data_IF_690471483028
#
_entry.id   IF_690471483028
#
_cell.length_a   1.000
_cell.length_b   1.000
_cell.length_c   1.000
_cell.angle_alpha   90.00
_cell.angle_beta   90.00
_cell.angle_gamma   90.00
#
_symmetry.space_group_name_H-M   'P 1'
#
loop_
_entity.id
_entity.type
_entity.pdbx_description
1 polymer ?
#
# COMPACT_ATOMS: atom_id res chain seq x y z
N UNK A 1 28.84 -8.32 7.62
CA UNK A 1 28.41 -9.53 7.54
C UNK A 1 27.45 -9.62 8.42
N UNK A 2 27.09 -8.86 9.68
CA UNK A 2 25.99 -9.79 10.32
C UNK A 2 24.84 -8.89 10.09
N UNK A 3 24.46 -8.15 9.50
CA UNK A 3 23.75 -7.52 8.75
C UNK A 3 22.71 -8.46 7.74
N UNK A 4 23.80 -8.82 6.44
CA UNK A 4 23.81 -9.80 5.39
C UNK A 4 23.04 -11.30 5.57
N UNK A 5 23.63 -11.55 6.86
CA UNK A 5 23.25 -12.54 7.58
C UNK A 5 21.91 -12.77 8.07
N UNK A 6 21.58 -11.37 8.46
CA UNK A 6 19.93 -11.96 9.33
C UNK A 6 18.96 -11.53 7.89
N UNK A 7 19.58 -10.35 7.21
CA UNK A 7 17.99 -10.55 6.02
C UNK A 7 18.54 -12.07 5.13
N UNK A 8 19.12 -12.66 5.11
CA UNK A 8 18.87 -13.81 4.63
C UNK A 8 18.51 -14.86 5.26
N UNK A 9 17.90 -14.79 6.55
CA UNK A 9 17.29 -15.44 7.82
C UNK A 9 16.16 -14.41 6.90
N UNK A 10 15.41 -13.67 7.01
CA UNK A 10 14.60 -13.26 6.64
C UNK A 10 13.96 -13.66 5.42
N UNK A 11 14.42 -14.01 4.32
CA UNK A 11 14.27 -14.62 3.16
C UNK A 11 13.85 -16.25 3.05
N UNK A 12 14.42 -17.12 4.23
CA UNK A 12 14.36 -18.30 5.00
C UNK A 12 13.45 -18.26 5.43
N UNK A 13 12.32 -18.10 5.90
CA UNK A 13 11.65 -17.96 7.04
C UNK A 13 10.77 -19.39 6.58
N UNK A 14 10.45 -19.84 7.59
CA UNK A 14 9.55 -21.11 8.06
C UNK A 14 8.01 -20.40 7.50
N UNK A 15 7.20 -20.93 6.94
CA UNK A 15 5.94 -20.62 6.81
C UNK A 15 5.42 -20.26 7.90
N UNK A 16 4.55 -19.14 8.41
CA UNK A 16 3.45 -18.77 9.45
C UNK A 16 2.70 -19.90 9.91
N UNK A 17 2.36 -20.24 11.02
CA UNK A 17 1.14 -21.31 11.59
C UNK A 17 0.07 -20.51 11.25
N UNK A 18 -1.00 -21.29 10.51
CA UNK A 18 -2.26 -20.70 10.06
C UNK A 18 -2.84 -20.06 11.21
N UNK A 19 -3.82 -18.88 10.80
CA UNK A 19 -4.45 -18.14 12.09
C UNK A 19 -5.82 -18.83 12.22
N UNK A 20 -5.91 -19.00 13.60
CA UNK A 20 -7.42 -19.68 14.50
C UNK A 20 -8.55 -18.86 13.28
N UNK A 21 -9.16 -19.51 12.90
CA UNK A 21 -10.94 -19.04 12.54
C UNK A 21 -10.96 -18.33 14.40
N UNK A 22 -11.73 -17.38 13.99
CA UNK A 22 -12.60 -16.94 15.22
C UNK A 22 -13.36 -17.23 15.47
N UNK A 23 -14.21 -17.66 16.69
CA UNK A 23 -14.83 -18.00 17.31
C UNK A 23 -16.74 -17.26 17.23
N UNK A 24 -16.40 -16.37 17.20
CA UNK A 24 -17.99 -15.87 16.63
C UNK A 24 -18.21 -16.06 15.36
N UNK A 25 -19.35 -16.16 14.85
CA UNK A 25 -20.14 -16.31 13.61
C UNK A 25 -20.04 -15.83 12.52
N UNK A 26 -20.15 -14.06 13.00
CA UNK A 26 -20.04 -13.00 11.93
C UNK A 26 -18.72 -13.34 12.04
N UNK A 27 -17.94 -12.89 12.88
CA UNK A 27 -16.32 -12.81 12.55
C UNK A 27 -15.81 -13.84 11.60
N UNK A 28 -16.31 -14.98 11.94
CA UNK A 28 -15.81 -16.51 11.38
C UNK A 28 -15.92 -16.31 9.74
N UNK A 29 -17.71 -15.76 9.19
CA UNK A 29 -18.08 -14.83 8.00
C UNK A 29 -16.98 -14.10 7.27
N UNK A 30 -16.64 -13.24 8.29
CA UNK A 30 -15.94 -12.24 7.45
C UNK A 30 -14.15 -12.50 7.29
N UNK A 31 -14.23 -13.30 8.05
CA UNK A 31 -12.91 -13.88 7.95
C UNK A 31 -12.83 -14.93 6.97
N UNK A 32 -13.54 -16.12 6.48
CA UNK A 32 -14.08 -17.17 5.70
C UNK A 32 -13.85 -15.68 4.24
N UNK A 33 -14.89 -15.29 3.86
CA UNK A 33 -15.01 -13.98 2.71
C UNK A 33 -13.53 -13.27 2.43
N UNK A 34 -13.01 -13.05 3.10
CA UNK A 34 -11.33 -12.02 3.26
C UNK A 34 -10.40 -12.85 2.90
N UNK A 35 -10.62 -14.10 3.59
CA UNK A 35 -9.07 -14.89 3.17
C UNK A 35 -9.51 -15.74 1.29
N UNK A 36 -10.69 -15.76 1.11
CA UNK A 36 -10.86 -16.43 -0.34
C UNK A 36 -9.76 -15.66 -1.12
N UNK A 37 -9.22 -16.08 -2.24
CA UNK A 37 -8.35 -15.74 -3.33
C UNK A 37 -9.06 -14.63 -3.92
N UNK A 38 -10.28 -15.35 -4.37
CA UNK A 38 -11.46 -14.12 -4.99
C UNK A 38 -11.18 -12.74 -4.51
N UNK A 39 -11.45 -12.58 -3.36
CA UNK A 39 -11.21 -11.44 -2.40
C UNK A 39 -10.02 -10.78 -2.80
N UNK A 40 -8.39 -11.17 -2.93
CA UNK A 40 -7.24 -10.64 -3.03
C UNK A 40 -7.45 -9.96 -4.64
N UNK A 41 -7.60 -11.39 -5.76
CA UNK A 41 -7.81 -10.95 -6.97
C UNK A 41 -8.51 -9.66 -7.28
N UNK A 42 -10.06 -9.65 -6.72
CA UNK A 42 -10.82 -8.26 -6.62
C UNK A 42 -10.29 -7.01 -6.35
N UNK A 43 -9.63 -7.28 -5.47
CA UNK A 43 -8.62 -5.94 -4.52
C UNK A 43 -7.62 -5.68 -5.52
N UNK A 44 -7.14 -6.78 -6.35
CA UNK A 44 -6.12 -6.24 -6.99
C UNK A 44 -6.37 -5.87 -8.15
N UNK A 45 -7.24 -6.20 -8.64
CA UNK A 45 -8.03 -5.74 -10.08
C UNK A 45 -8.43 -4.01 -9.75
N UNK A 46 -8.85 -3.36 -8.85
CA UNK A 46 -9.60 -2.53 -8.54
C UNK A 46 -7.89 -1.60 -7.87
N UNK A 47 -6.78 -1.84 -7.17
CA UNK A 47 -5.64 -1.05 -7.32
C UNK A 47 -5.13 -0.83 -9.12
N UNK A 48 -5.29 -1.73 -9.76
CA UNK A 48 -4.89 -1.47 -10.95
C UNK A 48 -5.69 -1.11 -11.95
N UNK A 49 -6.82 -0.51 -11.29
CA UNK A 49 -8.02 0.74 -11.86
C UNK A 49 -7.60 2.06 -11.65
N UNK A 50 -7.34 1.83 -9.97
CA UNK A 50 -6.75 2.87 -9.01
C UNK A 50 -5.78 3.58 -10.12
N UNK A 51 -4.96 2.94 -10.14
CA UNK A 51 -3.25 3.59 -11.19
C UNK A 51 -3.83 4.12 -12.57
N UNK A 52 -4.85 3.59 -13.15
CA UNK A 52 -5.10 3.61 -14.60
C UNK A 52 -5.30 5.05 -14.31
N UNK A 53 -6.02 5.73 -13.69
CA UNK A 53 -6.86 6.74 -13.03
C UNK A 53 -6.12 7.57 -12.66
N UNK A 54 -4.74 7.68 -11.97
CA UNK A 54 -3.86 8.40 -12.01
C UNK A 54 -2.56 8.99 -13.23
N UNK A 55 -3.25 7.30 -13.85
CA UNK A 55 -2.37 8.04 -15.55
C UNK A 55 -2.75 9.08 -16.33
N UNK A 56 -4.48 9.04 -15.90
CA UNK A 56 -5.13 9.82 -16.78
C UNK A 56 -5.41 11.51 -16.22
N UNK A 57 -5.34 11.44 -15.10
CA UNK A 57 -4.44 12.83 -14.88
C UNK A 57 -3.77 13.87 -15.14
N UNK A 58 -4.19 14.99 -15.96
CA UNK A 58 -3.31 15.81 -16.69
C UNK A 58 -2.91 17.08 -16.25
N UNK A 59 -1.78 17.90 -16.80
CA UNK A 59 -1.83 19.61 -15.92
C UNK A 59 -3.19 20.07 -16.07
N UNK A 60 -3.51 20.24 -17.71
CA UNK A 60 -4.45 21.17 -18.34
C UNK A 60 -5.42 19.93 -18.24
N UNK A 61 -6.20 19.86 -17.64
CA UNK A 61 -7.31 19.39 -17.56
C UNK A 61 -9.20 20.22 -17.18
N UNK A 62 -10.08 19.86 -18.16
CA UNK A 62 -11.56 20.45 -17.69
C UNK A 62 -11.67 20.16 -16.20
N UNK A 63 -12.79 20.90 -15.59
CA UNK A 63 -13.16 21.26 -14.47
C UNK A 63 -13.61 20.07 -13.95
N UNK A 64 -14.66 19.65 -14.83
CA UNK A 64 -15.45 18.34 -15.65
C UNK A 64 -14.84 17.26 -14.96
N UNK A 65 -13.58 16.94 -15.85
CA UNK A 65 -13.04 15.76 -15.73
C UNK A 65 -12.41 15.62 -14.32
N UNK A 66 -11.87 17.06 -13.84
CA UNK A 66 -11.38 16.64 -12.21
C UNK A 66 -12.18 16.50 -11.22
N UNK A 67 -13.78 17.31 -11.43
CA UNK A 67 -14.63 16.54 -10.74
C UNK A 67 -14.88 14.87 -10.93
N UNK A 68 -15.12 14.57 -11.58
CA UNK A 68 -14.99 13.29 -12.24
C UNK A 68 -14.03 12.30 -11.39
N UNK A 69 -12.75 12.73 -11.70
CA UNK A 69 -11.63 12.29 -11.11
C UNK A 69 -11.79 12.46 -9.31
N UNK A 70 -11.81 13.44 -9.10
CA UNK A 70 -12.43 13.26 -7.62
C UNK A 70 -13.20 12.50 -7.29
N UNK A 71 -14.31 12.40 -7.78
CA UNK A 71 -15.50 10.58 -7.15
C UNK A 71 -14.62 9.79 -7.25
N UNK A 72 -14.05 9.50 -8.30
CA UNK A 72 -13.74 7.80 -8.44
C UNK A 72 -12.91 7.89 -7.34
N UNK A 73 -11.54 8.77 -7.32
CA UNK A 73 -10.61 8.56 -6.40
C UNK A 73 -11.09 8.25 -4.65
N UNK A 74 -12.24 9.16 -4.37
CA UNK A 74 -13.19 8.98 -3.25
C UNK A 74 -13.49 7.58 -3.00
N UNK A 75 -14.52 7.24 -4.25
CA UNK A 75 -14.46 5.70 -4.34
C UNK A 75 -13.24 4.92 -4.28
N UNK A 76 -12.35 4.77 -4.42
CA UNK A 76 -11.14 4.10 -3.97
C UNK A 76 -11.14 3.99 -2.89
N UNK A 77 -10.74 5.18 -2.08
CA UNK A 77 -10.14 5.17 -0.68
C UNK A 77 -11.47 4.73 0.02
N UNK A 78 -12.68 4.89 -0.10
CA UNK A 78 -14.02 4.15 0.15
C UNK A 78 -13.49 2.57 0.23
N UNK A 79 -13.54 2.18 -0.65
CA UNK A 79 -12.98 0.32 -0.81
C UNK A 79 -11.88 0.12 -0.37
N UNK A 80 -10.80 0.48 -0.29
CA UNK A 80 -9.52 0.42 0.29
C UNK A 80 -9.73 0.41 1.83
N UNK A 81 -10.59 1.29 2.61
CA UNK A 81 -10.63 1.37 4.12
C UNK A 81 -11.67 0.24 4.09
N UNK A 82 -12.81 0.07 3.33
CA UNK A 82 -13.50 -0.66 3.84
C UNK A 82 -12.78 -2.60 3.76
N UNK A 83 -12.00 -2.49 3.06
CA UNK A 83 -10.98 -3.58 2.48
C UNK A 83 -10.25 -3.85 3.89
N UNK A 84 -9.69 -2.68 4.53
CA UNK A 84 -9.18 -2.82 5.64
C UNK A 84 -9.51 -2.81 6.51
N UNK A 85 -10.29 -2.36 7.18
CA UNK A 85 -11.52 -2.45 8.06
C UNK A 85 -12.06 -4.21 8.13
N UNK A 86 -12.33 -4.77 7.52
CA UNK A 86 -12.82 -5.91 6.99
C UNK A 86 -11.56 -6.99 7.85
N UNK A 87 -10.52 -6.96 6.88
CA UNK A 87 -9.09 -7.43 7.21
C UNK A 87 -9.20 -7.32 8.82
N UNK A 88 -8.87 -6.29 9.30
CA UNK A 88 -8.97 -5.72 10.89
C UNK A 88 -9.84 -6.74 12.11
N UNK A 89 -11.36 -6.85 11.54
CA UNK A 89 -12.12 -7.41 11.90
C UNK A 89 -11.67 -9.06 12.05
N UNK A 90 -11.08 -9.56 10.63
CA UNK A 90 -11.16 -11.05 10.32
C UNK A 90 -9.90 -11.76 11.49
N UNK A 91 -8.73 -10.36 11.19
CA UNK A 91 -7.79 -10.76 11.45
C UNK A 91 -7.19 -10.54 13.21
N UNK A 92 -7.90 -9.64 13.54
CA UNK A 92 -7.77 -8.53 14.83
C UNK A 92 -6.29 -8.32 15.46
N UNK A 93 -5.76 -8.75 16.29
CA UNK A 93 -4.01 -8.79 16.53
C UNK A 93 -2.61 -9.25 15.42
N UNK A 94 -3.47 -10.38 14.52
CA UNK A 94 -2.78 -10.77 13.67
C UNK A 94 -2.83 -10.03 12.61
N UNK A 95 -3.45 -9.14 12.35
CA UNK A 95 -3.63 -7.93 11.37
C UNK A 95 -1.60 -7.46 11.35
N UNK A 96 -1.47 -6.65 12.43
CA UNK A 96 -0.25 -6.17 12.63
C UNK A 96 1.07 -7.13 12.86
N UNK A 97 0.59 -8.52 12.36
CA UNK A 97 1.84 -9.52 12.57
C UNK A 97 2.31 -9.36 10.71
N UNK A 98 1.19 -9.13 9.82
CA UNK A 98 1.67 -9.33 8.94
C UNK A 98 2.30 -7.94 8.19
N UNK A 99 3.49 -8.07 8.16
CA UNK A 99 4.20 -6.93 7.42
C UNK A 99 3.26 -5.85 5.79
N UNK A 100 2.78 -6.84 4.88
CA UNK A 100 1.67 -6.32 3.90
C UNK A 100 0.40 -6.14 4.20
N UNK A 101 0.18 -5.94 5.57
CA UNK A 101 -1.51 -5.76 5.61
C UNK A 101 -0.60 -4.55 6.43
N UNK A 102 0.16 -4.34 7.27
CA UNK A 102 0.63 -2.86 7.76
C UNK A 102 1.05 -1.78 6.96
N UNK A 103 1.94 -1.93 5.77
CA UNK A 103 2.09 -0.92 5.02
C UNK A 103 0.67 -0.51 3.80
N UNK A 104 -0.27 -1.09 3.46
CA UNK A 104 -1.64 -1.23 3.48
C UNK A 104 -2.59 -0.40 4.22
N UNK A 105 -2.35 -0.56 5.53
CA UNK A 105 -2.75 0.17 6.39
C UNK A 105 -2.19 1.72 6.35
N UNK A 106 -0.74 2.01 6.56
CA UNK A 106 -0.42 3.04 6.05
C UNK A 106 -0.57 4.06 4.73
N UNK A 107 -0.51 3.36 4.18
CA UNK A 107 -1.34 3.66 2.65
C UNK A 107 -2.61 3.98 2.67
N UNK A 108 -3.64 3.84 2.99
CA UNK A 108 -4.98 3.69 3.46
C UNK A 108 -4.98 4.92 4.10
N UNK A 109 -4.43 5.21 5.44
CA UNK A 109 -4.56 6.81 5.87
C UNK A 109 -3.97 7.46 5.57
N UNK A 110 -2.37 7.59 4.37
CA UNK A 110 -2.13 8.69 3.79
C UNK A 110 -2.75 9.06 3.42
N UNK A 111 -3.93 8.19 2.24
CA UNK A 111 -4.59 8.25 1.24
C UNK A 111 -5.84 9.23 1.69
N UNK A 112 -6.60 8.86 2.86
CA UNK A 112 -7.40 9.90 3.73
C UNK A 112 -6.98 10.87 4.32
N UNK A 113 -5.99 11.04 4.75
CA UNK A 113 -5.12 12.34 4.89
C UNK A 113 -4.30 13.59 3.62
N UNK A 114 -4.30 12.75 2.65
CA UNK A 114 -3.93 13.61 1.23
C UNK A 114 -5.26 13.55 0.89
N UNK A 115 -5.88 13.43 0.92
CA UNK A 115 -7.92 14.13 0.58
C UNK A 115 -7.94 15.08 1.69
N UNK A 116 -8.21 14.81 2.64
CA UNK A 116 -8.25 16.27 3.72
C UNK A 116 -7.83 17.71 3.83
N UNK A 117 -6.16 16.75 3.45
CA UNK A 117 -5.21 18.28 3.22
C UNK A 117 -5.46 19.44 1.85
N UNK A 118 -5.98 18.15 0.68
CA UNK A 118 -6.31 18.72 -0.57
C UNK A 118 -7.37 19.89 -0.14
N UNK A 119 -8.41 19.72 0.61
CA UNK A 119 -9.33 20.32 0.88
C UNK A 119 -8.94 21.93 1.67
N UNK A 120 -8.46 21.22 2.40
CA UNK A 120 -7.72 22.31 3.57
C UNK A 120 -6.56 23.65 2.87
N UNK A 121 -6.09 22.68 2.21
CA UNK A 121 -5.11 23.72 1.24
C UNK A 121 -5.76 24.55 0.36
N UNK A 122 -6.90 24.68 -0.20
CA UNK A 122 -7.83 25.12 -0.71
C UNK A 122 -8.01 26.67 -0.14
N UNK A 123 -8.68 25.98 1.09
CA UNK A 123 -9.65 26.77 2.03
C UNK A 123 -8.16 27.74 2.83
N UNK A 124 -6.73 27.81 3.03
CA UNK A 124 -6.09 28.28 3.54
C UNK A 124 -4.99 28.78 3.04
N UNK A 125 -4.88 28.54 1.59
CA UNK A 125 -3.63 29.12 0.50
C UNK A 125 -2.01 28.61 0.62
N UNK A 126 -2.25 27.13 1.30
CA UNK A 126 -1.12 26.54 1.57
C UNK A 126 -0.39 26.09 0.70
N UNK A 127 1.85 26.64 1.02
CA UNK A 127 2.40 26.93 -0.33
C UNK A 127 2.10 25.38 -0.89
N UNK A 128 2.43 25.68 -2.90
CA UNK A 128 2.25 24.59 -3.81
C UNK A 128 2.91 23.61 -3.41
N UNK A 129 4.01 23.94 -2.43
CA UNK A 129 5.36 22.57 -2.28
C UNK A 129 4.22 21.40 -1.27
N UNK A 130 3.58 21.96 -0.71
CA UNK A 130 2.95 20.74 0.33
C UNK A 130 2.25 20.05 -0.56
N UNK A 131 1.37 20.22 -1.62
CA UNK A 131 0.81 20.23 -2.52
C UNK A 131 1.00 18.87 -3.57
N UNK A 132 2.68 19.21 -3.80
CA UNK A 132 3.56 18.07 -4.58
C UNK A 132 3.72 17.13 -3.99
N UNK A 133 3.79 17.31 -2.42
CA UNK A 133 4.23 16.10 -1.75
C UNK A 133 2.82 14.98 -1.45
N UNK A 134 1.79 15.66 -1.37
CA UNK A 134 0.68 15.03 -0.94
C UNK A 134 0.36 14.18 -2.25
N UNK A 135 0.46 14.89 -3.92
CA UNK A 135 0.99 13.52 -4.75
C UNK A 135 1.56 12.77 -5.21
N UNK A 136 2.77 13.06 -4.33
CA UNK A 136 3.75 11.42 -4.14
C UNK A 136 3.20 10.67 -3.24
N UNK A 137 2.43 10.66 -1.91
CA UNK A 137 1.89 9.95 -1.38
C UNK A 137 0.84 8.74 -1.88
N UNK A 138 -0.09 9.59 -3.12
CA UNK A 138 -0.27 8.29 -3.77
C UNK A 138 0.33 7.45 -4.68
N UNK A 139 1.75 7.89 -4.45
CA UNK A 139 2.84 6.44 -5.47
C UNK A 139 2.36 5.28 -4.44
N UNK A 140 2.20 5.32 -3.03
CA UNK A 140 2.48 4.44 -1.97
C UNK A 140 1.18 3.27 -2.57
N UNK A 141 0.16 3.60 -3.16
CA UNK A 141 -1.49 2.91 -3.56
C UNK A 141 -0.79 1.73 -4.88
N UNK A 142 0.17 2.12 -5.80
CA UNK A 142 0.60 1.06 -6.74
C UNK A 142 2.01 0.20 -6.09
N UNK A 143 2.83 0.78 -4.93
CA UNK A 143 3.52 0.08 -4.32
C UNK A 143 2.45 -1.26 -3.59
N UNK A 144 0.97 -1.30 -3.96
CA UNK A 144 0.45 -2.46 -3.50
C UNK A 144 0.21 -3.66 -4.01
N UNK A 145 0.65 -3.16 -5.76
CA UNK A 145 0.97 -4.48 -6.53
C UNK A 145 2.14 -5.61 -5.91
N UNK A 146 2.58 -5.05 -5.59
CA UNK A 146 4.01 -5.58 -5.62
C UNK A 146 3.76 -6.75 -4.50
N UNK A 147 2.55 -6.66 -3.23
CA UNK A 147 2.65 -7.69 -2.79
C UNK A 147 2.01 -8.84 -3.59
N UNK A 148 0.89 -9.05 -4.58
CA UNK A 148 0.86 -9.40 -5.36
C UNK A 148 1.72 -10.51 -6.21
N UNK A 149 2.88 -9.48 -6.41
CA UNK A 149 3.91 -10.23 -7.65
C UNK A 149 5.19 -10.49 -7.39
N UNK A 150 5.07 -11.85 -7.18
CA UNK A 150 5.73 -12.75 -6.20
C UNK A 150 7.30 -12.87 -6.90
N UNK A 151 7.05 -12.59 -8.22
CA UNK A 151 8.65 -12.00 -8.81
C UNK A 151 9.36 -10.86 -8.91
N UNK A 152 8.56 -9.47 -8.80
CA UNK A 152 9.03 -8.53 -8.11
C UNK A 152 9.14 -8.80 -7.06
N UNK A 153 8.94 -8.90 -6.20
CA UNK A 153 9.39 -9.34 -4.67
C UNK A 153 10.82 -10.21 -4.63
N UNK A 154 10.82 -11.18 -5.26
CA UNK A 154 12.08 -11.73 -5.25
C UNK A 154 13.58 -10.68 -5.69
N UNK A 155 12.98 -9.55 -6.59
CA UNK A 155 13.91 -8.96 -7.33
C UNK A 155 14.09 -7.75 -6.36
N UNK A 156 13.41 -7.29 -5.83
CA UNK A 156 13.46 -6.45 -4.97
C UNK A 156 14.15 -6.77 -3.62
N UNK A 157 14.22 -8.16 -3.31
CA UNK A 157 14.68 -8.59 -2.21
C UNK A 157 16.23 -9.22 -2.40
N UNK A 158 16.98 -9.11 -3.47
CA UNK A 158 17.69 -9.66 -4.43
C UNK A 158 18.42 -7.82 -4.26
N UNK A 159 18.09 -6.92 -4.97
CA UNK A 159 18.22 -5.49 -4.17
C UNK A 159 18.72 -5.25 -3.22
N UNK A 160 17.70 -5.30 -2.03
CA UNK A 160 17.58 -5.07 -0.60
C UNK A 160 19.43 -5.76 -0.24
N UNK A 161 19.19 -6.85 -0.51
CA UNK A 161 20.94 -7.92 -0.53
C UNK A 161 21.57 -6.47 -0.78
N UNK A 162 21.77 -6.57 -1.82
CA UNK A 162 22.60 -6.00 -2.82
C UNK A 162 23.46 -4.30 -2.45
N UNK A 163 22.39 -3.46 -1.61
CA UNK A 163 22.70 -2.40 -0.97
C UNK A 163 23.76 -1.88 0.14
N UNK A 164 24.12 -3.21 0.97
CA UNK A 164 25.32 -2.94 2.05
C UNK A 164 26.31 -2.60 1.40
N UNK A 165 26.82 -3.79 -0.02
CA UNK A 165 27.84 -3.53 -0.91
C UNK A 165 28.01 -2.24 -1.61
N UNK A 166 26.95 -1.93 -2.08
CA UNK A 166 26.79 -0.26 -3.04
C UNK A 166 27.22 0.57 -1.97
N UNK A 167 26.47 0.51 -0.90
CA UNK A 167 26.85 2.04 -0.25
C UNK A 167 28.23 1.98 -0.09
N UNK A 168 29.12 0.98 0.27
CA UNK A 168 30.37 0.84 0.23
C UNK A 168 31.00 1.89 -0.50
N UNK A 169 31.00 0.82 -2.11
CA UNK A 169 31.73 1.57 -3.18
C UNK A 169 30.90 3.19 -3.15
N UNK A 170 29.63 3.37 -3.04
CA UNK A 170 29.63 4.67 -3.54
C UNK A 170 29.94 5.53 -2.45
N UNK A 171 30.30 5.41 -1.31
CA UNK A 171 31.54 6.24 -0.16
C UNK A 171 32.76 6.11 -0.73
N UNK A 172 33.25 5.22 -1.46
CA UNK A 172 34.66 5.16 -1.78
C UNK A 172 34.85 6.01 -2.98
N UNK A 173 33.57 6.57 -3.76
CA UNK A 173 33.53 7.00 -4.60
C UNK A 173 33.38 9.02 -4.24
N UNK A 174 32.69 8.87 -3.70
CA UNK A 174 32.67 10.14 -3.09
C UNK A 174 33.40 10.67 -2.16
N UNK A 175 34.53 10.03 -1.98
CA UNK A 175 36.16 10.23 -1.07
C UNK A 175 36.98 10.76 -2.67
#
# INVERSE_FOLDING_TARGET
>A
KKYYNAMKKLGSKKPQKPIPRPENKFQGLVFDLVNKQFFDIFIMVLICLNMVTMMVESDEQSEEMEFILFWINFVFIVVFTAECILKLIALRHYYFGIGWNIFDFVVVILSILGMFLSDLIEKYFVSPTLFRVIRLARIGRILRLIRGAKGIRTLLFALLMSLPALFNIGLLLFL
#
